data_IF_694632322886
#
_entry.id   IF_694632322886
#
_cell.length_a   1.000
_cell.length_b   1.000
_cell.length_c   1.000
_cell.angle_alpha   90.00
_cell.angle_beta   90.00
_cell.angle_gamma   90.00
#
_symmetry.space_group_name_H-M   'P 1'
#
loop_
_entity.id
_entity.type
_entity.pdbx_description
1 polymer ?
#
# COMPACT_ATOMS: atom_id res chain seq x y z
N UNK A 1 37.99 0.49 -33.98
CA UNK A 1 37.70 0.32 -32.24
C UNK A 1 37.13 1.88 -31.73
N UNK A 2 35.54 1.44 -31.28
CA UNK A 2 35.08 2.18 -30.90
C UNK A 2 34.82 2.10 -29.32
N UNK A 3 34.98 2.57 -28.98
CA UNK A 3 35.06 2.30 -26.90
C UNK A 3 33.61 3.33 -27.01
N UNK A 4 32.44 2.21 -26.57
CA UNK A 4 31.43 3.03 -26.04
C UNK A 4 31.15 2.89 -24.54
N UNK A 5 31.93 4.25 -24.00
CA UNK A 5 31.07 4.43 -23.01
C UNK A 5 29.93 4.25 -22.45
N UNK A 6 29.51 3.31 -21.82
CA UNK A 6 28.37 3.10 -20.83
C UNK A 6 28.20 3.91 -19.81
N UNK A 7 27.55 5.26 -20.01
CA UNK A 7 27.00 6.26 -19.09
C UNK A 7 26.04 5.65 -18.24
N UNK A 8 26.04 4.88 -17.58
CA UNK A 8 24.82 4.16 -16.66
C UNK A 8 25.06 5.72 -14.99
N UNK A 9 24.30 6.76 -15.49
CA UNK A 9 23.92 7.63 -14.75
C UNK A 9 23.05 6.99 -13.47
N UNK A 10 23.44 6.14 -12.65
CA UNK A 10 22.49 6.34 -11.43
C UNK A 10 22.41 7.31 -10.91
N UNK A 11 21.03 7.80 -11.21
CA UNK A 11 20.20 9.49 -10.17
C UNK A 11 19.98 8.91 -9.27
N UNK A 12 20.74 9.94 -8.10
CA UNK A 12 20.47 9.10 -6.91
C UNK A 12 18.97 9.53 -6.01
N UNK A 13 18.40 8.43 -6.01
CA UNK A 13 16.76 8.43 -5.59
C UNK A 13 16.79 9.15 -4.19
N UNK A 14 18.29 9.45 -3.70
CA UNK A 14 17.88 10.13 -2.19
C UNK A 14 17.45 11.95 -2.64
N UNK A 15 18.07 12.10 -3.42
CA UNK A 15 17.52 13.85 -3.45
C UNK A 15 16.08 14.14 -3.47
N UNK A 16 15.41 13.58 -4.13
CA UNK A 16 13.98 13.32 -4.21
C UNK A 16 12.95 13.30 -3.19
N UNK A 17 13.35 12.45 -1.79
CA UNK A 17 13.27 12.10 -1.00
C UNK A 17 13.54 13.90 0.05
N UNK A 18 14.73 14.07 0.01
CA UNK A 18 15.03 15.43 0.68
C UNK A 18 14.12 16.74 0.39
N UNK A 19 14.08 16.58 -1.24
CA UNK A 19 12.74 17.88 -1.64
C UNK A 19 11.66 17.61 -1.25
N UNK A 20 10.86 17.12 -0.81
CA UNK A 20 9.54 16.61 -0.59
C UNK A 20 9.53 16.98 1.18
N UNK A 21 10.75 16.47 2.04
CA UNK A 21 10.51 16.96 3.15
C UNK A 21 10.52 18.30 3.53
N UNK A 22 10.96 18.85 2.79
CA UNK A 22 11.45 20.26 3.37
C UNK A 22 10.09 21.38 2.85
N UNK A 23 10.01 21.06 1.67
CA UNK A 23 8.18 21.42 1.29
C UNK A 23 7.22 21.42 2.56
N UNK A 24 7.05 20.54 3.22
CA UNK A 24 6.51 20.69 4.25
C UNK A 24 6.69 21.46 5.53
N UNK A 25 7.84 22.07 5.85
CA UNK A 25 8.46 22.90 6.70
C UNK A 25 7.78 24.51 7.27
N UNK A 26 7.52 24.56 5.69
CA UNK A 26 7.21 26.37 5.40
C UNK A 26 5.78 26.36 5.80
N UNK A 27 4.81 26.17 5.58
CA UNK A 27 3.42 26.49 5.25
C UNK A 27 2.38 26.31 6.40
N UNK A 28 2.86 26.21 7.93
CA UNK A 28 1.71 25.82 9.01
C UNK A 28 -0.04 26.84 8.15
N UNK A 29 -0.26 26.40 7.18
CA UNK A 29 -1.83 26.73 6.80
C UNK A 29 -2.94 26.37 8.03
N UNK A 30 -3.06 27.38 9.46
CA UNK A 30 -3.43 27.75 10.33
C UNK A 30 -4.70 27.67 9.43
N UNK A 31 -5.99 26.65 10.11
CA UNK A 31 -7.55 26.75 9.66
C UNK A 31 -7.91 28.00 10.63
N UNK A 32 -8.80 29.04 10.44
CA UNK A 32 -9.18 30.49 11.45
C UNK A 32 -10.55 30.38 11.79
N UNK A 33 -11.26 29.47 10.76
CA UNK A 33 -12.58 29.39 10.54
C UNK A 33 -13.21 28.17 11.43
N UNK A 34 -14.21 28.73 12.54
CA UNK A 34 -14.64 26.96 13.23
C UNK A 34 -15.06 25.97 12.61
N UNK A 35 -15.61 26.07 11.39
CA UNK A 35 -15.87 24.73 10.16
C UNK A 35 -14.04 24.27 9.98
N UNK A 36 -13.60 24.58 9.61
CA UNK A 36 -11.94 24.40 8.96
C UNK A 36 -11.69 23.68 9.98
N UNK A 37 -11.05 24.09 11.61
CA UNK A 37 -10.99 23.66 12.60
C UNK A 37 -11.32 22.66 12.71
N UNK A 38 -12.66 22.08 13.08
CA UNK A 38 -13.59 21.08 13.21
C UNK A 38 -13.27 19.67 11.83
N UNK A 39 -13.32 20.31 10.72
CA UNK A 39 -12.55 19.50 9.70
C UNK A 39 -11.42 19.06 9.61
N UNK A 40 -10.46 19.41 10.01
CA UNK A 40 -8.80 19.41 10.23
C UNK A 40 -8.72 18.27 11.48
N UNK A 41 -9.30 18.60 12.48
CA UNK A 41 -9.82 17.30 13.86
C UNK A 41 -10.13 16.07 12.98
N UNK A 42 -11.55 16.21 11.97
CA UNK A 42 -11.92 15.02 11.51
C UNK A 42 -11.55 14.49 10.27
N UNK A 43 -10.29 15.39 10.14
CA UNK A 43 -9.67 14.47 8.35
C UNK A 43 -8.81 13.57 9.35
N UNK A 44 -7.44 14.37 10.48
CA UNK A 44 -6.71 13.48 10.68
C UNK A 44 -7.25 12.18 11.38
N UNK A 45 -8.25 12.47 12.12
CA UNK A 45 -8.39 10.97 12.63
C UNK A 45 -9.18 9.93 11.16
N UNK A 46 -9.86 10.06 10.58
CA UNK A 46 -10.38 9.32 9.31
C UNK A 46 -9.04 9.09 8.59
N UNK A 47 -7.94 10.12 8.45
CA UNK A 47 -6.90 9.51 7.55
C UNK A 47 -5.49 8.38 8.48
N UNK A 48 -5.88 8.65 9.88
CA UNK A 48 -5.03 7.61 10.75
C UNK A 48 -5.59 6.25 10.22
N UNK A 49 -7.08 6.41 10.80
CA UNK A 49 -7.68 5.07 10.41
C UNK A 49 -7.98 4.38 8.96
N UNK A 50 -7.49 5.05 7.70
CA UNK A 50 -7.40 4.19 6.68
C UNK A 50 -6.20 4.08 6.71
N UNK A 51 -5.10 4.64 6.90
CA UNK A 51 -3.36 4.52 7.36
C UNK A 51 -3.47 2.81 7.88
N UNK A 52 -4.18 3.01 9.15
CA UNK A 52 -3.79 1.56 10.29
C UNK A 52 -4.17 0.40 9.06
N UNK A 53 -5.82 0.49 8.04
CA UNK A 53 -6.66 -0.13 7.80
C UNK A 53 -6.34 -0.65 6.26
N UNK A 54 -4.79 0.37 5.66
CA UNK A 54 -3.92 -0.07 4.50
C UNK A 54 -2.78 -0.82 5.05
N UNK A 55 -2.17 -0.43 6.31
CA UNK A 55 -1.33 -1.00 7.04
C UNK A 55 -1.51 -2.37 6.85
N UNK A 56 -2.54 -2.94 7.54
CA UNK A 56 -3.03 -4.17 8.16
C UNK A 56 -3.34 -5.01 6.72
N UNK A 57 -3.62 -4.52 5.81
CA UNK A 57 -4.17 -5.19 4.42
C UNK A 57 -2.81 -5.28 3.74
N UNK A 58 -1.81 -5.15 3.94
CA UNK A 58 -0.34 -4.66 2.90
C UNK A 58 0.11 -5.94 3.53
N UNK A 59 0.07 -6.27 5.37
CA UNK A 59 0.69 -7.44 6.12
C UNK A 59 0.14 -8.50 5.59
N UNK A 60 -1.39 -8.56 5.45
CA UNK A 60 -2.00 -10.09 5.37
C UNK A 60 -1.66 -10.43 4.03
N UNK A 61 -1.54 -9.48 3.17
CA UNK A 61 -1.10 -9.86 1.38
C UNK A 61 0.34 -10.44 1.64
N UNK A 62 0.96 -9.74 2.30
CA UNK A 62 2.96 -10.16 2.62
C UNK A 62 2.75 -11.25 3.10
N UNK A 63 1.74 -11.84 4.38
CA UNK A 63 1.88 -13.16 5.23
C UNK A 63 1.42 -14.19 3.93
N UNK A 64 0.27 -13.88 3.63
CA UNK A 64 0.02 -15.08 2.14
C UNK A 64 1.15 -15.09 1.00
N UNK A 65 1.92 -14.05 0.72
CA UNK A 65 3.05 -13.93 -0.26
C UNK A 65 3.96 -14.80 0.44
N UNK A 66 4.60 -14.51 1.63
CA UNK A 66 5.59 -15.42 2.33
C UNK A 66 4.77 -17.12 2.51
N UNK A 67 3.87 -17.28 3.13
CA UNK A 67 3.51 -18.58 2.68
C UNK A 67 3.39 -19.17 1.25
N UNK A 68 3.29 -18.60 0.13
CA UNK A 68 3.59 -18.95 -1.29
C UNK A 68 4.71 -19.21 -1.77
N UNK A 69 5.43 -18.33 -0.99
CA UNK A 69 7.09 -18.79 -1.09
C UNK A 69 7.68 -20.03 -0.71
N UNK A 70 7.69 -19.97 0.84
CA UNK A 70 7.24 -21.14 1.50
C UNK A 70 7.26 -22.39 1.06
N UNK A 71 6.56 -23.09 0.04
CA UNK A 71 5.55 -23.70 -0.66
C UNK A 71 4.71 -24.48 0.40
N UNK A 72 3.88 -24.25 1.52
CA UNK A 72 3.54 -24.30 2.29
C UNK A 72 1.38 -24.42 1.93
N UNK A 73 1.34 -25.22 1.76
CA UNK A 73 -0.45 -25.34 1.01
C UNK A 73 -1.06 -24.46 2.08
N UNK A 74 -1.26 -25.47 3.06
CA UNK A 74 -2.49 -24.96 4.46
C UNK A 74 -1.96 -24.16 4.79
N UNK A 75 -0.79 -22.97 5.08
CA UNK A 75 -0.55 -21.80 5.31
C UNK A 75 -1.08 -20.99 4.17
N UNK A 76 -0.71 -21.35 3.44
CA UNK A 76 -0.93 -20.79 2.12
C UNK A 76 -3.04 -20.89 1.82
N UNK A 77 -3.46 -21.68 2.32
CA UNK A 77 -4.67 -21.64 2.13
C UNK A 77 -5.30 -21.17 3.21
N UNK A 78 -5.16 -20.69 4.77
CA UNK A 78 -5.54 -20.11 5.57
C UNK A 78 -5.19 -18.38 5.50
N UNK A 79 -3.99 -18.14 4.61
CA UNK A 79 -3.80 -17.06 4.43
C UNK A 79 -5.04 -16.13 3.47
N UNK A 80 -4.55 -17.36 2.58
CA UNK A 80 -5.58 -16.94 1.50
C UNK A 80 -7.00 -16.01 2.33
N UNK A 81 -7.34 -16.75 2.96
CA UNK A 81 -8.94 -16.58 3.09
C UNK A 81 -8.91 -15.14 3.96
N UNK A 82 -7.73 -15.26 4.78
CA UNK A 82 -7.52 -13.85 5.72
C UNK A 82 -7.43 -12.76 4.58
N UNK A 83 -6.67 -12.94 4.08
CA UNK A 83 -6.32 -11.50 2.54
C UNK A 83 -7.46 -11.17 1.39
N UNK A 84 -8.28 -12.08 1.43
CA UNK A 84 -9.69 -12.16 1.03
C UNK A 84 -10.51 -10.90 1.57
N UNK A 85 -10.59 -11.82 2.78
CA UNK A 85 -11.71 -10.66 3.36
C UNK A 85 -11.40 -9.87 3.58
N UNK A 86 -9.89 -9.35 4.19
CA UNK A 86 -9.60 -7.68 4.01
C UNK A 86 -9.22 -7.40 3.11
N UNK A 87 -9.22 -7.85 1.42
CA UNK A 87 -9.16 -6.93 0.42
C UNK A 87 -10.90 -6.19 0.58
N UNK A 88 -11.77 -7.27 0.59
CA UNK A 88 -13.52 -6.96 0.49
C UNK A 88 -13.72 -6.19 1.24
N UNK A 89 -13.34 -6.16 2.46
CA UNK A 89 -13.54 -4.85 3.24
C UNK A 89 -13.16 -3.50 3.17
N UNK A 90 -12.09 -3.39 2.24
CA UNK A 90 -11.13 -2.09 2.10
C UNK A 90 -11.82 -2.19 0.71
N UNK A 91 -12.63 -2.61 -0.12
CA UNK A 91 -13.11 -2.26 -1.49
C UNK A 91 -14.61 -1.74 -0.75
N UNK A 92 -15.42 -2.02 0.14
CA UNK A 92 -16.56 -1.48 0.98
C UNK A 92 -16.20 -0.51 1.63
N UNK A 93 -14.94 -0.28 2.27
CA UNK A 93 -14.61 1.45 2.63
C UNK A 93 -14.41 2.18 1.69
N UNK A 94 -13.89 1.63 0.63
CA UNK A 94 -13.28 2.75 -0.52
C UNK A 94 -12.17 2.84 -0.18
N UNK A 95 -11.17 2.52 -0.02
CA UNK A 95 -10.14 2.11 0.25
C UNK A 95 -9.40 1.79 -0.92
N UNK A 96 -9.59 0.89 -1.77
CA UNK A 96 -9.55 0.32 -2.80
C UNK A 96 -10.59 0.34 -3.90
N UNK A 97 -10.27 0.72 -5.09
CA UNK A 97 -11.74 0.36 -6.26
C UNK A 97 -11.70 -0.76 -6.42
N UNK A 98 -13.02 -1.52 -6.67
CA UNK A 98 -13.36 -2.75 -7.14
C UNK A 98 -12.75 -3.57 -7.87
N UNK A 99 -11.99 -2.98 -9.23
CA UNK A 99 -11.42 -3.42 -10.03
C UNK A 99 -10.06 -3.59 -9.39
N UNK A 100 -9.62 -2.95 -8.69
CA UNK A 100 -8.47 -2.96 -7.95
C UNK A 100 -8.40 -4.76 -7.06
N UNK A 101 -9.38 -4.62 -6.16
CA UNK A 101 -9.50 -6.06 -5.32
C UNK A 101 -10.05 -6.77 -6.27
N UNK A 102 -10.48 -6.65 -7.36
CA UNK A 102 -10.87 -8.20 -8.06
C UNK A 102 -9.48 -8.37 -8.72
N UNK A 103 -8.71 -8.44 -9.83
CA UNK A 103 -7.10 -8.36 -9.82
C UNK A 103 -6.18 -8.73 -8.32
N UNK A 104 -5.85 -8.13 -7.78
CA UNK A 104 -5.52 -8.97 -6.41
C UNK A 104 -6.00 -10.25 -6.08
N UNK A 105 -7.37 -10.74 -5.95
CA UNK A 105 -8.28 -11.84 -5.63
C UNK A 105 -7.70 -12.64 -6.71
N UNK A 106 -7.66 -12.61 -7.56
CA UNK A 106 -7.48 -13.37 -9.02
C UNK A 106 -5.76 -13.86 -9.55
N UNK A 107 -4.99 -12.78 -8.72
CA UNK A 107 -3.50 -12.93 -9.21
C UNK A 107 -3.58 -13.87 -7.53
N UNK A 108 -3.80 -13.87 -6.48
CA UNK A 108 -4.00 -14.68 -5.34
C UNK A 108 -4.31 -15.73 -5.63
N UNK A 109 -5.67 -16.21 -5.80
CA UNK A 109 -6.23 -17.57 -6.41
C UNK A 109 -5.38 -18.54 -7.75
N UNK A 110 -4.60 -17.52 -8.55
CA UNK A 110 -3.43 -18.08 -9.64
C UNK A 110 -2.36 -18.60 -8.49
N UNK A 111 -1.92 -17.92 -7.84
CA UNK A 111 -0.50 -18.02 -7.16
C UNK A 111 -0.59 -19.67 -6.52
N UNK A 112 -2.28 -19.79 -5.38
CA UNK A 112 -2.78 -20.88 -5.13
C UNK A 112 -2.78 -22.17 -5.34
N UNK A 113 -3.40 -22.15 -7.41
CA UNK A 113 -3.51 -22.76 -7.87
C UNK A 113 -2.26 -23.19 -8.11
N UNK A 114 -1.47 -22.75 -8.53
CA UNK A 114 0.33 -22.99 -8.90
C UNK A 114 0.85 -23.91 -7.88
N UNK A 115 0.63 -23.92 -6.62
CA UNK A 115 0.91 -24.36 -5.66
C UNK A 115 0.14 -25.98 -4.95
N UNK A 116 -0.98 -26.18 -5.14
CA UNK A 116 -2.10 -26.86 -5.62
C UNK A 116 -1.63 -28.51 -6.78
#
# INVERSE_FOLDING_TARGET
MCKCMDRRDSAPSQVLSQKTAEYNKGVKILPNIKSAKKRVKVTSTKTLQNKMFRTQLKTEMKKYEAAVAAGDAALAQETYKAAVKKIDKAVARGLLHKNAGARKKSQFTKKLNALA
#
